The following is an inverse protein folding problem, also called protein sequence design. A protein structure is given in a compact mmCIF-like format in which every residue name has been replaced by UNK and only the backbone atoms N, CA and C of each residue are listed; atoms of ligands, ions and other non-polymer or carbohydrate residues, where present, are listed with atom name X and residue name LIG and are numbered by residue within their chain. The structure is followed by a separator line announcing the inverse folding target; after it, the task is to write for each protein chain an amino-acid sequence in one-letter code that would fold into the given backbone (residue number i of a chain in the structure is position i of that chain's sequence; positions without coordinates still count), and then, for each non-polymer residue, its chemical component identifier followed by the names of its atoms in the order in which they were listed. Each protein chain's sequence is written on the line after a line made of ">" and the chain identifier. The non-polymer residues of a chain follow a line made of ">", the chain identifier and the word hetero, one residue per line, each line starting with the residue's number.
data_IF_768465522462
#
_entry.id   IF_768465522462
#
_cell.length_a   1.000
_cell.length_b   1.000
_cell.length_c   1.000
_cell.angle_alpha   90.00
_cell.angle_beta   90.00
_cell.angle_gamma   90.00
#
_symmetry.space_group_name_H-M   'P 1'
#
loop_
_entity.id
_entity.type
_entity.pdbx_description
1 polymer ?
#
# COMPACT_ATOMS: atom_id res chain seq x y z
N UNK A 1 3.12 6.99 20.38
CA UNK A 1 2.74 8.43 19.52
C UNK A 1 2.02 8.34 18.62
N UNK A 2 0.45 9.14 18.36
CA UNK A 2 0.36 9.29 17.62
C UNK A 2 0.70 9.98 15.99
N UNK A 3 1.61 9.53 14.62
CA UNK A 3 2.39 10.41 13.60
C UNK A 3 1.12 11.32 13.09
N UNK A 4 1.45 13.01 13.60
CA UNK A 4 0.70 13.52 12.98
C UNK A 4 1.39 13.21 11.81
N UNK A 5 0.04 13.92 10.70
CA UNK A 5 0.30 13.10 9.05
C UNK A 5 0.04 14.84 9.08
N UNK A 6 1.40 15.39 8.47
CA UNK A 6 1.33 16.80 7.68
C UNK A 6 0.87 16.90 6.05
N UNK A 7 0.13 17.20 6.22
CA UNK A 7 -0.37 17.42 4.84
C UNK A 7 0.18 18.65 4.13
N UNK A 8 1.08 18.61 3.20
CA UNK A 8 1.64 20.39 3.15
C UNK A 8 1.21 20.23 1.28
N UNK A 9 -0.18 20.76 0.83
CA UNK A 9 -0.09 20.91 -0.41
C UNK A 9 1.15 21.69 -0.74
N UNK A 10 2.11 21.22 -1.74
CA UNK A 10 3.44 21.40 -2.37
C UNK A 10 2.63 21.25 -3.81
N UNK A 11 2.61 22.27 -4.51
CA UNK A 11 2.33 21.95 -6.09
C UNK A 11 2.52 20.40 -6.56
N UNK A 12 1.65 19.52 -6.97
CA UNK A 12 2.00 17.84 -7.01
C UNK A 12 2.93 18.43 -8.36
N UNK A 13 4.42 17.87 -9.03
CA UNK A 13 4.89 17.81 -9.75
C UNK A 13 3.77 16.80 -10.85
N UNK A 14 3.10 15.31 -10.05
CA UNK A 14 2.21 14.83 -11.07
C UNK A 14 1.27 14.45 -10.09
N UNK A 15 0.10 14.69 -9.91
CA UNK A 15 -1.25 13.67 -9.48
C UNK A 15 -0.92 12.22 -9.98
N UNK A 16 -1.28 11.42 -8.97
CA UNK A 16 -1.49 9.88 -9.00
C UNK A 16 -2.34 9.89 -9.24
N UNK A 17 -3.12 9.27 -10.17
CA UNK A 17 -4.34 9.13 -10.32
C UNK A 17 -4.90 7.77 -9.80
N UNK A 18 -6.46 7.99 -8.86
CA UNK A 18 -6.55 6.64 -8.24
C UNK A 18 -6.72 5.50 -9.05
N UNK A 19 -6.50 5.27 -9.98
CA UNK A 19 -6.48 4.34 -11.39
C UNK A 19 -5.54 3.81 -11.16
N UNK A 20 -3.86 4.40 -10.40
CA UNK A 20 -2.56 3.65 -10.10
C UNK A 20 -2.61 2.58 -9.11
N UNK A 21 -3.75 3.03 -7.65
CA UNK A 21 -2.98 1.84 -7.31
C UNK A 21 -3.29 0.42 -7.01
N UNK A 22 -4.20 0.17 -8.25
CA UNK A 22 -4.17 -1.26 -8.58
C UNK A 22 -3.84 -1.63 -9.84
N UNK A 23 -2.80 -0.84 -9.87
CA UNK A 23 -1.26 -1.11 -11.23
C UNK A 23 -0.29 -1.44 -10.31
N UNK A 24 0.94 -2.37 -11.06
CA UNK A 24 1.77 -3.10 -10.43
C UNK A 24 3.24 -3.42 -11.64
N UNK A 25 4.11 -3.06 -10.89
CA UNK A 25 5.32 -3.03 -12.04
C UNK A 25 5.73 -4.49 -11.50
N UNK A 26 6.34 -4.93 -12.42
CA UNK A 26 7.25 -6.83 -11.54
C UNK A 26 8.42 -6.14 -12.32
N UNK A 27 9.49 -6.47 -11.62
CA UNK A 27 11.18 -5.87 -11.60
C UNK A 27 11.79 -7.39 -11.24
N UNK A 28 12.62 -8.00 -11.98
CA UNK A 28 13.27 -8.97 -12.05
C UNK A 28 14.60 -9.11 -12.49
N UNK A 29 16.28 -9.80 -11.90
CA UNK A 29 17.21 -9.74 -11.77
C UNK A 29 17.23 -10.62 -13.00
N UNK A 30 17.30 -10.86 -14.45
CA UNK A 30 17.76 -11.46 -15.57
C UNK A 30 18.52 -10.65 -16.20
N UNK A 31 17.87 -10.97 -17.75
CA UNK A 31 18.63 -10.05 -19.01
C UNK A 31 17.77 -8.50 -18.90
N UNK A 32 18.29 -7.70 -19.41
CA UNK A 32 18.46 -6.42 -19.53
C UNK A 32 17.38 -6.32 -20.08
N UNK A 33 16.15 -5.56 -19.58
CA UNK A 33 15.14 -5.51 -20.65
C UNK A 33 14.37 -3.98 -20.23
N UNK A 34 14.08 -2.88 -21.20
CA UNK A 34 13.42 -1.85 -20.78
C UNK A 34 12.01 -2.10 -20.05
N UNK A 35 11.45 -1.16 -19.38
CA UNK A 35 10.08 -0.93 -18.89
C UNK A 35 8.85 -1.13 -20.16
N UNK A 36 7.98 -1.60 -19.65
CA UNK A 36 7.14 -1.58 -20.95
C UNK A 36 5.89 -2.46 -20.27
N UNK A 37 5.15 -1.97 -20.80
CA UNK A 37 3.55 -1.52 -20.27
C UNK A 37 2.56 -2.94 -21.09
N UNK A 38 1.81 -3.87 -20.73
CA UNK A 38 1.57 -5.57 -20.88
C UNK A 38 0.14 -5.21 -20.47
N UNK A 39 -0.75 -6.04 -21.47
CA UNK A 39 -2.34 -5.93 -21.16
C UNK A 39 -2.52 -7.74 -21.60
N UNK A 40 -1.34 -8.51 -21.80
CA UNK A 40 -1.55 -10.11 -22.10
C UNK A 40 -0.09 -10.65 -21.95
N UNK A 41 -0.60 -11.67 -21.82
CA UNK A 41 0.82 -12.91 -21.31
C UNK A 41 1.40 -13.30 -22.30
N UNK A 42 0.86 -13.41 -23.67
CA UNK A 42 1.81 -13.93 -24.15
C UNK A 42 3.10 -12.97 -24.94
N UNK A 43 2.62 -11.27 -24.72
CA UNK A 43 3.37 -10.48 -24.81
C UNK A 43 4.61 -10.56 -24.13
N UNK A 44 4.54 -10.79 -22.94
CA UNK A 44 5.44 -11.09 -21.27
C UNK A 44 6.16 -11.98 -22.19
N UNK A 45 5.47 -13.38 -22.20
CA UNK A 45 6.33 -14.54 -23.25
C UNK A 45 7.16 -14.11 -24.44
N UNK A 46 7.06 -13.32 -25.45
CA UNK A 46 7.36 -12.62 -26.51
C UNK A 46 8.59 -12.31 -26.06
N UNK A 47 8.54 -11.25 -25.43
CA UNK A 47 10.04 -10.26 -24.73
C UNK A 47 10.42 -10.78 -23.63
N UNK A 48 10.50 -11.66 -22.79
CA UNK A 48 11.16 -12.65 -21.51
C UNK A 48 11.89 -13.56 -22.05
N UNK A 49 10.82 -14.21 -22.53
CA UNK A 49 10.71 -16.15 -23.05
C UNK A 49 10.06 -16.99 -22.32
N UNK A 50 9.42 -17.75 -22.38
CA UNK A 50 8.15 -18.58 -21.20
C UNK A 50 9.64 -19.79 -20.45
N UNK A 51 10.10 -19.58 -20.14
CA UNK A 51 11.00 -19.78 -19.51
C UNK A 51 11.54 -19.05 -17.88
N UNK A 52 11.59 -17.98 -18.45
CA UNK A 52 12.13 -16.60 -17.63
C UNK A 52 10.97 -16.58 -16.39
N UNK A 53 12.17 -15.85 -15.04
CA UNK A 53 11.19 -15.75 -13.68
C UNK A 53 10.25 -14.88 -13.96
N UNK A 54 10.22 -13.42 -15.33
CA UNK A 54 9.14 -12.79 -15.07
C UNK A 54 7.69 -13.08 -16.17
N UNK A 55 8.20 -14.39 -16.83
CA UNK A 55 6.59 -14.84 -17.33
C UNK A 55 6.45 -15.55 -16.41
N UNK A 56 6.87 -16.99 -15.44
CA UNK A 56 6.13 -17.48 -14.57
C UNK A 56 5.44 -16.65 -13.50
N UNK A 57 6.06 -15.71 -13.37
CA UNK A 57 5.52 -14.92 -12.27
C UNK A 57 4.38 -14.21 -12.60
N UNK A 58 4.10 -13.60 -14.02
CA UNK A 58 3.03 -13.16 -14.37
C UNK A 58 2.13 -13.88 -14.69
N UNK A 59 2.20 -14.91 -15.29
CA UNK A 59 1.55 -15.83 -15.66
C UNK A 59 0.77 -16.71 -13.97
N UNK A 60 1.50 -16.73 -13.09
CA UNK A 60 1.36 -16.81 -11.79
C UNK A 60 0.14 -15.53 -10.94
N UNK A 61 0.74 -14.67 -11.34
CA UNK A 61 -0.14 -13.55 -10.77
C UNK A 61 -1.72 -13.20 -11.54
N UNK A 62 -1.41 -13.70 -12.74
CA UNK A 62 -3.33 -13.76 -13.99
C UNK A 62 -3.90 -14.88 -13.55
N UNK A 63 -3.41 -15.96 -12.86
CA UNK A 63 -4.13 -17.49 -12.45
C UNK A 63 -4.91 -17.45 -11.14
N UNK A 64 -4.77 -15.77 -10.33
CA UNK A 64 -5.36 -15.72 -8.85
C UNK A 64 -7.13 -15.52 -9.08
N UNK A 65 -7.15 -16.21 -8.29
CA UNK A 65 -8.87 -16.44 -7.86
C UNK A 65 -9.81 -15.70 -6.85
N UNK A 66 -10.75 -15.09 -7.28
CA UNK A 66 -11.48 -14.49 -5.93
C UNK A 66 -12.19 -15.37 -5.39
N UNK A 67 -13.19 -14.88 -3.83
CA UNK A 67 -13.45 -16.16 -3.40
C UNK A 67 -14.89 -16.77 -3.99
N UNK A 68 -15.09 -16.35 -5.02
CA UNK A 68 -15.72 -16.94 -5.84
C UNK A 68 -15.71 -17.70 -6.85
N UNK A 69 -14.06 -17.81 -6.95
CA UNK A 69 -13.44 -18.42 -8.24
C UNK A 69 -13.50 -18.17 -9.38
N UNK A 70 -13.70 -16.42 -9.66
CA UNK A 70 -13.50 -15.83 -10.96
C UNK A 70 -12.23 -15.14 -10.52
N UNK A 71 -11.09 -15.52 -11.86
CA UNK A 71 -10.01 -15.14 -11.88
C UNK A 71 -10.20 -13.19 -11.71
N UNK A 72 -9.20 -13.28 -10.99
CA UNK A 72 -8.75 -11.70 -10.67
C UNK A 72 -7.74 -11.10 -11.88
N UNK A 73 -8.85 -10.38 -12.96
CA UNK A 73 -7.69 -9.94 -14.43
C UNK A 73 -7.71 -8.63 -13.95
N UNK A 74 -6.34 -8.30 -13.47
CA UNK A 74 -6.30 -6.08 -13.76
C UNK A 74 -5.99 -6.39 -15.13
N UNK A 75 -6.16 -4.90 -15.72
CA UNK A 75 -6.74 -4.23 -16.65
C UNK A 75 -4.96 -4.23 -17.46
N UNK A 76 -3.67 -3.94 -16.82
CA UNK A 76 -2.56 -3.30 -17.00
C UNK A 76 -1.73 -3.76 -16.02
N UNK A 77 -0.60 -4.26 -16.59
CA UNK A 77 0.71 -4.63 -15.69
C UNK A 77 1.72 -3.94 -16.28
N UNK A 78 3.12 -3.37 -15.79
CA UNK A 78 4.17 -3.17 -16.10
C UNK A 78 5.14 -4.81 -15.68
N UNK A 79 6.63 -4.64 -16.34
CA UNK A 79 7.20 -5.46 -16.63
C UNK A 79 8.96 -4.51 -16.87
N UNK A 80 9.71 -4.96 -16.18
CA UNK A 80 11.15 -4.85 -16.30
C UNK A 80 12.27 -5.40 -15.98
N UNK A 81 13.28 -5.49 -16.18
CA UNK A 81 14.54 -6.91 -15.61
C UNK A 81 15.80 -6.31 -16.30
N UNK A 82 16.72 -5.88 -15.11
CA UNK A 82 17.98 -5.33 -15.14
C UNK A 82 18.52 -6.63 -14.72
N UNK A 83 20.27 -6.86 -15.22
CA UNK A 83 21.07 -7.66 -14.18
C UNK A 83 21.65 -7.22 -13.09
N UNK A 84 22.25 -5.80 -13.19
CA UNK A 84 22.73 -5.40 -11.98
C UNK A 84 21.95 -3.97 -11.79
N UNK A 85 21.00 -4.34 -11.02
CA UNK A 85 19.94 -2.64 -11.00
C UNK A 85 20.58 -2.07 -9.55
N UNK A 86 20.44 -0.94 -10.17
CA UNK A 86 21.11 0.32 -9.02
C UNK A 86 20.25 1.52 -8.86
N UNK A 87 20.51 2.67 -7.84
CA UNK A 87 19.66 4.00 -8.05
C UNK A 87 19.54 4.54 -9.05
N UNK A 88 20.31 4.51 -10.38
CA UNK A 88 19.75 4.89 -11.66
C UNK A 88 18.99 4.24 -12.54
N UNK A 89 18.65 3.13 -12.21
CA UNK A 89 17.40 2.49 -12.46
C UNK A 89 16.21 2.64 -12.36
N UNK A 90 16.46 2.61 -11.28
CA UNK A 90 15.16 2.58 -10.24
C UNK A 90 14.69 4.62 -10.60
N UNK A 91 15.63 5.68 -10.79
CA UNK A 91 15.39 6.95 -11.12
C UNK A 91 14.82 7.16 -13.16
N UNK A 92 15.35 6.13 -13.60
CA UNK A 92 14.62 5.69 -14.97
C UNK A 92 13.68 5.40 -15.25
N UNK A 93 12.87 5.00 -14.12
CA UNK A 93 11.50 4.52 -13.86
C UNK A 93 10.48 5.42 -14.14
N UNK A 94 9.51 5.13 -14.61
CA UNK A 94 7.97 6.38 -14.87
C UNK A 94 7.41 5.83 -13.75
N UNK A 95 6.68 7.54 -12.74
CA UNK A 95 6.31 7.23 -11.57
C UNK A 95 5.00 7.29 -11.90
N UNK A 96 4.62 7.85 -12.70
CA UNK A 96 3.18 7.39 -12.95
C UNK A 96 2.17 7.22 -13.10
N UNK A 97 2.67 5.52 -13.21
CA UNK A 97 2.00 4.74 -13.96
C UNK A 97 1.40 3.57 -13.34
N UNK A 98 2.21 3.39 -12.51
CA UNK A 98 2.05 2.14 -10.86
C UNK A 98 2.09 3.16 -9.77
N UNK A 99 1.31 2.25 -8.75
CA UNK A 99 1.63 2.19 -7.32
C UNK A 99 2.80 1.26 -6.67
N UNK A 100 2.42 0.11 -7.18
CA UNK A 100 2.48 -1.39 -6.44
C UNK A 100 3.86 -1.91 -7.21
N UNK A 101 5.19 -2.31 -6.46
CA UNK A 101 6.55 -2.31 -6.87
C UNK A 101 6.49 -3.98 -6.46
N UNK A 102 7.00 -5.02 -7.24
CA UNK A 102 7.17 -6.52 -6.78
C UNK A 102 8.40 -6.43 -7.37
N UNK A 103 9.19 -6.96 -6.53
CA UNK A 103 10.79 -7.14 -6.53
C UNK A 103 11.33 -8.87 -6.13
N UNK A 104 11.22 -9.79 -7.26
CA UNK A 104 11.56 -11.33 -6.69
C UNK A 104 13.11 -11.42 -6.63
N UNK A 105 13.69 -10.44 -6.04
CA UNK A 105 15.04 -10.65 -5.29
C UNK A 105 15.53 -10.18 -3.91
N UNK A 106 16.24 -10.07 -3.64
CA UNK A 106 16.69 -9.02 -2.40
C UNK A 106 18.53 -8.48 -2.68
N UNK A 107 18.93 -7.42 -2.38
CA UNK A 107 20.25 -7.24 -2.69
C UNK A 107 20.16 -5.99 -1.77
N UNK A 108 20.59 -5.93 -1.13
CA UNK A 108 21.36 -4.73 0.27
C UNK A 108 21.41 -3.26 -0.17
N UNK A 109 21.84 -3.52 -1.07
CA UNK A 109 22.00 -1.47 -1.61
C UNK A 109 21.08 -1.43 -2.37
N UNK A 110 20.49 -2.18 -3.70
CA UNK A 110 19.39 -1.97 -4.15
C UNK A 110 18.15 -1.66 -2.97
N UNK A 111 17.78 -2.65 -2.11
CA UNK A 111 16.70 -2.54 -1.26
C UNK A 111 16.80 -0.97 -0.69
N UNK A 112 17.98 -0.88 -0.43
CA UNK A 112 18.15 0.89 0.51
C UNK A 112 18.21 1.51 -0.54
N UNK A 113 18.24 1.71 -1.53
CA UNK A 113 17.94 2.53 -2.74
C UNK A 113 16.19 2.83 -3.19
N UNK A 114 15.98 1.54 -3.31
CA UNK A 114 14.40 1.20 -3.44
C UNK A 114 13.55 1.73 -2.18
N UNK A 115 13.61 1.75 -1.13
CA UNK A 115 12.91 2.30 0.21
C UNK A 115 13.18 4.09 -0.19
N UNK A 116 14.37 4.17 -0.47
CA UNK A 116 14.37 6.25 -0.41
C UNK A 116 13.72 6.40 -1.85
N UNK A 117 13.30 5.29 -3.00
CA UNK A 117 12.90 6.31 -3.71
C UNK A 117 11.26 6.06 -3.58
N UNK A 118 10.89 4.53 -3.01
CA UNK A 118 9.89 4.73 -2.78
C UNK A 118 9.07 5.93 -1.95
N UNK A 119 9.83 5.77 -0.72
CA UNK A 119 9.49 7.64 -0.42
C UNK A 119 8.84 8.77 -0.90
N UNK A 120 10.16 8.71 -1.71
CA UNK A 120 10.02 10.16 -2.79
C UNK A 120 9.25 10.00 -3.88
N UNK A 121 8.56 8.48 -3.97
CA UNK A 121 7.73 8.63 -5.26
C UNK A 121 6.53 8.29 -4.60
N UNK A 122 6.20 8.11 -3.72
CA UNK A 122 4.74 7.65 -2.95
C UNK A 122 4.44 6.23 -3.39
N UNK A 123 5.18 5.10 -3.48
CA UNK A 123 5.44 4.21 -3.85
C UNK A 123 5.10 3.09 -2.49
N UNK A 124 4.90 1.45 -2.73
CA UNK A 124 5.18 0.65 -2.12
C UNK A 124 5.32 -0.41 -2.55
N UNK A 125 6.31 -1.24 -2.02
CA UNK A 125 6.99 -2.76 -2.37
C UNK A 125 6.72 -3.96 -1.76
N UNK A 126 6.44 -4.41 -2.54
CA UNK A 126 6.78 -6.03 -2.14
C UNK A 126 8.14 -7.04 -2.42
N UNK A 127 8.79 -7.27 -1.84
CA UNK A 127 10.00 -7.66 -1.70
C UNK A 127 10.72 -9.09 -1.66
N UNK A 128 11.42 -9.93 -2.59
CA UNK A 128 11.69 -11.47 -2.15
C UNK A 128 12.48 -11.15 -0.76
N UNK A 129 12.59 -11.72 -0.01
CA UNK A 129 14.01 -11.79 1.19
C UNK A 129 13.92 -13.14 1.93
N UNK A 130 15.09 -13.60 1.43
CA UNK A 130 15.73 -15.10 1.60
C UNK A 130 16.23 -15.68 3.27
N UNK A 131 16.54 -14.55 3.67
CA UNK A 131 17.01 -14.83 5.25
C UNK A 131 16.27 -13.63 5.91
N UNK A 132 16.01 -14.25 7.07
CA UNK A 132 15.65 -12.90 8.39
C UNK A 132 16.42 -11.79 8.68
N UNK A 133 18.02 -12.65 8.70
CA UNK A 133 19.15 -11.55 9.26
C UNK A 133 19.54 -10.37 7.68
N UNK A 134 18.74 -10.85 7.02
CA UNK A 134 18.91 -9.38 6.14
C UNK A 134 17.86 -8.30 6.04
N UNK A 135 16.76 -8.38 6.95
CA UNK A 135 15.99 -7.21 7.29
C UNK A 135 16.73 -6.06 8.05
N UNK A 136 17.72 -5.27 7.19
CA UNK A 136 18.28 -4.68 8.01
C UNK A 136 17.39 -2.71 7.19
N UNK A 137 16.46 -2.94 6.92
CA UNK A 137 15.70 -1.89 6.89
C UNK A 137 14.30 -1.72 7.48
N UNK A 138 14.81 -2.08 9.81
CA UNK A 138 13.69 -1.73 10.32
C UNK A 138 13.00 -0.31 10.11
N UNK A 139 12.96 0.67 9.44
CA UNK A 139 12.36 2.28 9.17
C UNK A 139 11.70 2.40 8.08
N UNK A 140 11.68 0.95 7.29
CA UNK A 140 10.57 1.04 6.36
C UNK A 140 9.62 1.30 6.33
N UNK A 141 8.60 1.67 6.69
CA UNK A 141 7.06 1.44 5.91
C UNK A 141 6.65 1.60 4.34
N UNK A 142 7.23 0.92 3.92
CA UNK A 142 7.01 1.22 2.22
C UNK A 142 7.32 0.00 1.46
N UNK A 143 8.04 -0.88 2.65
CA UNK A 143 8.11 -2.45 1.94
C UNK A 143 7.51 -3.57 2.91
N UNK A 144 7.37 -4.29 2.29
CA UNK A 144 6.70 -5.82 2.24
C UNK A 144 7.79 -6.72 2.00
N UNK A 145 7.94 -7.49 3.14
CA UNK A 145 9.10 -8.37 3.22
C UNK A 145 8.38 -9.51 2.79
N UNK A 146 8.81 -10.68 2.08
CA UNK A 146 8.01 -11.84 1.76
C UNK A 146 9.05 -13.06 1.72
N UNK A 147 9.25 -14.01 2.44
CA UNK A 147 9.84 -14.90 2.75
C UNK A 147 10.25 -15.77 1.18
N UNK A 148 11.45 -15.23 0.58
CA UNK A 148 11.35 -15.64 -0.95
C UNK A 148 12.70 -17.09 -0.64
N UNK A 149 12.78 -17.96 -1.87
CA UNK A 149 13.70 -18.97 -2.27
C UNK A 149 15.01 -18.38 -2.74
N UNK A 150 16.04 -18.83 -2.26
CA UNK A 150 17.28 -18.22 -2.28
C UNK A 150 17.94 -18.58 -4.39
N UNK A 151 17.28 -19.41 -4.44
CA UNK A 151 16.74 -20.03 -6.01
C UNK A 151 15.57 -20.69 -6.21
N UNK A 152 15.19 -20.46 -7.60
CA UNK A 152 14.25 -20.52 -8.31
C UNK A 152 13.34 -19.16 -8.59
N UNK A 153 12.19 -19.33 -8.02
CA UNK A 153 11.25 -18.09 -8.62
C UNK A 153 10.19 -18.04 -7.81
N UNK A 154 10.64 -17.08 -7.30
CA UNK A 154 9.26 -16.68 -5.52
C UNK A 154 8.11 -16.51 -6.40
N UNK A 155 7.12 -17.39 -6.88
CA UNK A 155 6.08 -17.09 -7.23
C UNK A 155 4.47 -16.62 -6.62
N UNK A 156 4.76 -16.97 -5.12
CA UNK A 156 3.87 -16.13 -4.29
C UNK A 156 4.19 -14.70 -4.08
N UNK A 157 5.53 -14.55 -4.27
CA UNK A 157 5.35 -12.92 -4.38
C UNK A 157 4.45 -12.19 -5.63
N UNK A 158 4.76 -12.90 -6.91
CA UNK A 158 3.95 -12.57 -7.94
C UNK A 158 2.47 -12.81 -7.66
N UNK A 159 2.19 -13.73 -6.97
CA UNK A 159 0.46 -14.04 -6.79
C UNK A 159 -0.10 -13.10 -5.74
N UNK A 160 0.76 -12.91 -4.49
CA UNK A 160 0.17 -11.71 -3.53
C UNK A 160 -0.62 -10.32 -4.39
N UNK A 161 0.00 -9.50 -5.49
CA UNK A 161 -0.68 -8.37 -5.78
C UNK A 161 -1.78 -8.65 -6.60
N UNK A 162 -2.40 -9.56 -6.81
CA UNK A 162 -4.01 -9.92 -7.25
C UNK A 162 -5.11 -9.81 -6.33
N UNK A 163 -4.15 -10.23 -4.99
CA UNK A 163 -5.21 -9.96 -3.74
C UNK A 163 -4.98 -8.39 -2.92
N UNK A 164 -4.13 -7.94 -3.70
CA UNK A 164 -3.76 -6.15 -3.12
C UNK A 164 -3.59 -5.75 -3.84
N UNK A 165 -2.52 -5.15 -4.62
CA UNK A 165 -2.55 -4.34 -5.93
C UNK A 165 -3.79 -3.86 -6.19
N UNK A 166 -4.26 -5.42 -6.88
CA UNK A 166 -4.99 -5.48 -8.03
C UNK A 166 -6.53 -4.86 -7.70
N UNK A 167 -6.38 -5.09 -6.28
CA UNK A 167 -8.25 -4.68 -5.69
C UNK A 167 -8.04 -3.40 -4.98
N UNK A 168 -7.00 -2.93 -5.27
CA UNK A 168 -6.85 -1.74 -4.78
C UNK A 168 -6.54 -1.21 -3.60
N UNK A 169 -7.55 -0.12 -2.80
CA UNK A 169 -7.09 0.14 -1.32
C UNK A 169 -7.62 -0.77 -0.56
N UNK A 170 -8.38 -1.80 -0.92
CA UNK A 170 -9.29 -2.81 -0.31
C UNK A 170 -8.54 -3.66 -0.25
N UNK A 171 -7.63 -3.94 -0.79
CA UNK A 171 -6.50 -5.11 -1.19
C UNK A 171 -6.11 -6.10 0.36
N UNK A 172 -6.25 -7.48 0.47
CA UNK A 172 -6.42 -8.19 1.90
C UNK A 172 -5.12 -8.62 1.52
N UNK A 173 -4.14 -8.35 2.68
CA UNK A 173 -2.42 -8.88 2.96
C UNK A 173 -2.29 -10.12 3.44
N UNK A 174 -3.13 -10.50 4.46
CA UNK A 174 -3.04 -11.52 5.69
C UNK A 174 -4.11 -12.67 5.23
N UNK A 175 -4.10 -13.97 5.16
CA UNK A 175 -4.70 -15.30 5.56
C UNK A 175 -5.63 -14.85 3.81
N UNK A 176 -4.39 -14.80 3.04
CA UNK A 176 -4.73 -15.01 1.37
C UNK A 176 -4.05 -16.11 0.98
N UNK A 177 -4.77 -17.49 0.77
CA UNK A 177 -4.03 -18.54 -0.46
C UNK A 177 -3.74 -17.86 -1.68
N UNK A 178 -2.81 -18.32 -2.10
CA UNK A 178 -2.36 -18.09 -3.57
C UNK A 178 -2.23 -19.57 -4.40
N UNK A 179 -3.04 -19.07 -4.93
CA UNK A 179 -2.59 -20.30 -6.39
C UNK A 179 -1.45 -20.96 -6.84
N UNK A 180 -1.34 -22.72 -7.05
CA UNK A 180 -0.45 -22.76 -7.68
C UNK A 180 0.90 -22.78 -7.65
N UNK A 181 1.32 -22.40 -6.22
CA UNK A 181 2.22 -22.54 -5.37
C UNK A 181 2.87 -23.18 -4.11
N UNK A 182 3.66 -23.37 -3.54
CA UNK A 182 4.37 -23.89 -2.84
C UNK A 182 5.13 -22.96 -1.33
N UNK A 183 4.42 -23.15 -0.54
CA UNK A 183 4.47 -22.59 0.56
C UNK A 183 6.05 -22.01 0.57
N UNK A 184 6.56 -20.74 1.27
CA UNK A 184 7.44 -20.22 1.58
C UNK A 184 8.04 -20.48 2.93
N UNK A 185 7.21 -21.18 3.81
CA UNK A 185 7.85 -21.90 4.93
C UNK A 185 6.83 -22.94 5.32
N UNK A 186 7.66 -23.86 5.27
CA UNK A 186 7.25 -25.14 5.85
C UNK A 186 7.46 -26.18 7.02
N UNK A 187 8.24 -25.42 7.98
CA UNK A 187 8.33 -25.43 9.07
C UNK A 187 8.17 -24.61 9.99
N UNK A 188 7.59 -24.63 11.31
CA UNK A 188 7.25 -24.28 12.63
C UNK A 188 8.60 -23.47 12.59
N UNK A 189 9.66 -23.44 12.73
CA UNK A 189 11.12 -23.10 12.50
C UNK A 189 11.16 -21.77 12.01
N UNK A 190 10.90 -21.92 10.38
CA UNK A 190 10.97 -21.14 9.44
C UNK A 190 10.11 -20.53 9.62
N UNK A 191 8.54 -20.47 10.15
CA UNK A 191 7.72 -19.43 10.37
C UNK A 191 8.59 -18.59 11.53
N UNK A 192 8.86 -18.97 13.01
CA UNK A 192 9.79 -18.35 13.74
C UNK A 192 10.76 -17.38 13.06
N UNK A 193 11.23 -17.98 12.79
CA UNK A 193 12.60 -17.29 12.43
C UNK A 193 12.26 -15.97 11.00
N UNK A 194 10.88 -15.91 10.43
CA UNK A 194 10.64 -15.55 9.61
C UNK A 194 9.98 -14.26 9.93
N UNK A 195 9.00 -14.79 11.37
CA UNK A 195 8.32 -13.25 12.62
C UNK A 195 9.33 -12.77 13.06
N UNK A 196 10.23 -13.45 13.57
CA UNK A 196 11.61 -12.35 14.08
C UNK A 196 12.00 -11.48 13.36
N UNK A 197 11.99 -11.92 11.98
CA UNK A 197 12.50 -11.02 10.97
C UNK A 197 12.06 -9.86 10.32
N UNK A 198 10.33 -9.57 10.95
CA UNK A 198 9.48 -9.11 10.12
C UNK A 198 9.29 -9.80 8.80
N UNK A 199 9.49 -10.58 8.42
CA UNK A 199 9.45 -10.97 6.92
C UNK A 199 7.99 -11.99 7.11
N UNK A 200 6.94 -11.44 6.26
CA UNK A 200 5.83 -12.17 6.01
C UNK A 200 6.18 -13.36 5.02
N UNK A 201 5.26 -14.54 5.02
CA UNK A 201 5.20 -15.81 4.12
C UNK A 201 4.24 -16.46 4.18
N UNK A 202 4.03 -17.60 3.35
CA UNK A 202 3.11 -18.44 2.60
C UNK A 202 3.45 -20.12 3.57
N UNK A 203 2.21 -20.56 4.09
CA UNK A 203 2.11 -21.64 4.72
C UNK A 203 1.29 -22.44 4.54
N UNK A 204 0.93 -23.95 5.08
CA UNK A 204 0.17 -24.37 4.86
C UNK A 204 -0.94 -24.46 6.01
N UNK A 205 -1.90 -23.86 5.92
CA UNK A 205 -2.78 -23.77 7.05
C UNK A 205 -4.49 -23.94 6.73
N UNK A 206 -5.07 -24.88 7.63
CA UNK A 206 -6.66 -25.08 8.11
C UNK A 206 -6.89 -26.02 6.97
N UNK A 207 -5.79 -26.89 6.07
CA UNK A 207 -5.67 -27.69 4.84
C UNK A 207 -5.51 -26.78 3.80
N UNK A 208 -5.70 -25.42 3.37
CA UNK A 208 -5.10 -24.78 2.72
C UNK A 208 -3.62 -24.75 2.14
N UNK A 209 -2.79 -24.95 1.17
CA UNK A 209 -1.65 -24.32 0.52
C UNK A 209 -1.20 -23.26 0.45
N UNK A 210 -0.02 -22.44 0.71
CA UNK A 210 -0.07 -21.21 0.38
C UNK A 210 -0.53 -19.88 1.02
N UNK A 211 -0.63 -19.78 2.25
CA UNK A 211 -1.57 -18.96 2.80
C UNK A 211 -0.71 -18.21 3.34
N UNK A 212 -1.23 -16.52 2.93
CA UNK A 212 0.11 -15.45 3.27
C UNK A 212 -0.12 -15.33 5.03
N UNK A 213 0.51 -15.25 6.02
CA UNK A 213 0.78 -15.04 7.13
C UNK A 213 0.72 -14.07 7.78
N UNK A 214 0.88 -12.91 7.44
CA UNK A 214 0.43 -11.48 7.67
C UNK A 214 0.97 -10.45 6.75
N UNK A 215 0.56 -9.12 7.48
CA UNK A 215 0.45 -7.74 6.61
C UNK A 215 1.68 -7.10 7.05
N UNK A 216 2.92 -7.32 7.84
CA UNK A 216 3.74 -6.68 8.54
C UNK A 216 4.40 -5.92 7.83
N UNK A 217 4.59 -4.42 7.49
CA UNK A 217 6.06 -3.92 6.66
C UNK A 217 7.07 -4.24 7.44
N UNK A 218 8.36 -4.01 6.82
CA UNK A 218 9.69 -3.85 7.23
C UNK A 218 9.83 -3.63 8.39
N UNK A 219 9.53 -2.17 8.89
CA UNK A 219 9.44 -1.58 10.22
C UNK A 219 8.88 -2.64 11.69
N UNK A 220 8.50 -3.23 11.08
CA UNK A 220 7.46 -4.64 12.02
C UNK A 220 6.71 -3.61 12.74
N UNK A 221 6.29 -2.52 12.73
CA UNK A 221 5.31 -2.10 13.16
C UNK A 221 3.97 -1.72 12.76
N UNK A 222 4.12 -1.12 11.06
CA UNK A 222 2.93 -0.81 10.64
C UNK A 222 2.67 -2.00 9.77
N UNK A 223 1.27 -1.94 9.25
CA UNK A 223 0.82 -2.62 8.17
C UNK A 223 0.30 -2.35 6.95
N UNK A 224 0.74 -3.10 5.91
CA UNK A 224 0.47 -2.88 4.39
C UNK A 224 -0.66 -2.27 4.42
N UNK A 225 -1.23 -2.94 4.58
CA UNK A 225 -3.00 -2.21 4.07
C UNK A 225 -3.37 -0.47 4.39
N UNK A 226 -2.53 -0.62 5.90
CA UNK A 226 -2.33 0.80 6.70
C UNK A 226 -2.00 1.79 5.63
N UNK A 227 -0.84 1.54 5.30
CA UNK A 227 0.10 2.33 4.52
C UNK A 227 -0.61 2.71 3.05
N UNK A 228 -0.90 1.85 2.62
CA UNK A 228 -1.76 2.06 1.15
C UNK A 228 -3.03 3.24 1.10
N UNK A 229 -3.72 2.52 2.75
CA UNK A 229 -5.05 3.61 2.59
C UNK A 229 -4.39 5.01 2.96
N UNK A 230 -3.67 5.37 4.13
CA UNK A 230 -3.23 6.53 4.14
C UNK A 230 -2.74 7.42 3.39
N UNK A 231 -1.77 6.62 2.07
CA UNK A 231 -1.45 7.17 0.61
C UNK A 231 -2.76 7.59 -0.20
N UNK A 232 -3.66 7.04 -0.09
CA UNK A 232 -4.77 7.12 -1.46
C UNK A 232 -5.63 7.97 -0.77
N UNK A 233 -5.61 8.62 0.81
CA UNK A 233 -6.67 9.38 1.72
C UNK A 233 -5.30 11.11 1.20
N UNK A 234 -4.11 10.86 1.40
CA UNK A 234 -3.40 11.90 0.94
C UNK A 234 -3.18 12.45 -0.38
N UNK A 235 -3.33 11.45 -1.29
CA UNK A 235 -3.41 12.13 -3.03
C UNK A 235 -4.78 12.32 -3.14
N UNK A 236 -6.02 11.66 -2.36
CA UNK A 236 -7.38 12.21 -2.71
C UNK A 236 -7.59 13.87 -2.45
N UNK A 237 -6.83 14.06 -1.03
CA UNK A 237 -6.71 14.94 -0.15
C UNK A 237 -6.47 16.18 -1.03
N UNK A 238 -5.34 16.47 -1.52
CA UNK A 238 -4.54 17.15 -2.34
C UNK A 238 -4.82 17.18 -3.50
N UNK A 239 -4.81 16.01 -4.43
CA UNK A 239 -5.71 16.24 -5.74
C UNK A 239 -7.02 17.21 -6.05
N UNK A 240 -7.82 16.77 -4.86
CA UNK A 240 -9.05 17.31 -5.01
C UNK A 240 -9.19 19.14 -4.25
N UNK A 241 -7.98 19.22 -3.22
CA UNK A 241 -7.66 20.70 -3.14
C UNK A 241 -7.08 21.29 -4.67
N UNK A 242 -6.10 20.64 -4.98
CA UNK A 242 -5.60 21.26 -6.17
C UNK A 242 -6.59 21.49 -7.06
N UNK A 243 -7.60 21.09 -7.52
CA UNK A 243 -8.65 21.23 -8.34
C UNK A 243 -9.00 22.43 -7.77
N UNK A 244 -10.15 22.51 -6.54
CA UNK A 244 -10.53 23.45 -6.43
C UNK A 244 -9.93 24.69 -6.52
N UNK A 245 -8.22 24.73 -6.11
CA UNK A 245 -7.60 25.75 -6.40
C UNK A 245 -7.72 26.28 -7.79
N UNK A 246 -7.72 25.52 -8.74
CA UNK A 246 -7.60 25.58 -10.57
C UNK A 246 -8.88 26.47 -11.24
N UNK A 247 -10.15 25.44 -10.52
CA UNK A 247 -11.00 25.85 -11.02
C UNK A 247 -12.22 26.40 -10.73
N UNK A 248 -12.19 26.71 -8.89
CA UNK A 248 -12.00 28.08 -8.46
C UNK A 248 -11.68 29.50 -8.98
N UNK A 249 -12.73 30.39 -9.47
CA UNK A 249 -12.17 31.24 -10.01
C UNK A 249 -11.48 32.55 -8.40
N UNK A 250 -11.82 31.96 -7.27
CA UNK A 250 -11.81 32.60 -5.88
C UNK A 250 -12.05 32.10 -4.84
N UNK A 251 -10.47 31.29 -4.20
CA UNK A 251 -10.83 30.95 -2.40
C UNK A 251 -10.25 31.43 -2.07
N UNK A 252 -10.80 32.34 -1.36
CA UNK A 252 -10.71 33.58 -0.39
C UNK A 252 -10.30 32.78 1.44
N UNK A 253 -9.91 33.64 2.03
CA UNK A 253 -9.36 33.11 3.52
C UNK A 253 -10.04 34.08 4.39
N UNK A 254 -11.41 33.91 4.37
CA UNK A 254 -12.44 34.72 4.92
C UNK A 254 -13.74 33.70 4.93
N UNK A 255 -14.64 34.48 6.30
CA UNK A 255 -16.05 33.54 6.06
C UNK A 255 -16.50 32.67 5.30
N UNK A 256 -16.75 33.04 3.84
CA UNK A 256 -17.14 32.31 2.74
C UNK A 256 -16.00 30.77 2.43
N UNK A 257 -14.85 31.19 1.84
CA UNK A 257 -13.71 30.27 1.46
C UNK A 257 -12.91 28.73 2.12
N UNK A 258 -13.20 29.70 3.71
CA UNK A 258 -12.84 28.68 4.97
C UNK A 258 -13.50 27.11 4.81
N UNK A 259 -15.21 27.56 4.83
CA UNK A 259 -16.36 26.58 4.93
C UNK A 259 -16.21 26.00 3.79
N UNK A 260 -15.73 26.02 2.35
CA UNK A 260 -15.93 25.25 1.21
C UNK A 260 -14.62 24.71 1.60
N UNK A 261 -13.55 25.15 1.95
CA UNK A 261 -12.01 23.86 1.68
C UNK A 261 -12.83 23.07 3.24
N UNK A 262 -13.77 23.20 4.59
CA UNK A 262 -14.13 22.54 5.52
C UNK A 262 -15.08 21.34 4.47
N UNK A 263 -16.29 21.90 3.96
CA UNK A 263 -17.23 20.59 2.95
C UNK A 263 -16.31 19.90 1.91
N UNK A 264 -15.09 20.42 1.55
CA UNK A 264 -14.63 19.56 0.41
C UNK A 264 -13.87 18.29 0.87
N UNK A 265 -13.41 19.16 2.48
CA UNK A 265 -12.41 17.79 2.98
C UNK A 265 -13.45 16.81 3.42
N UNK A 266 -14.36 17.28 4.35
CA UNK A 266 -15.42 16.31 4.32
C UNK A 266 -15.88 15.83 3.71
N UNK A 267 -16.31 15.86 2.39
CA UNK A 267 -16.66 15.05 1.49
C UNK A 267 -15.62 14.19 0.84
N UNK A 268 -14.68 14.76 0.89
CA UNK A 268 -13.11 13.91 0.81
C UNK A 268 -13.23 12.57 1.25
N UNK A 269 -13.10 12.41 3.06
CA UNK A 269 -13.18 11.37 4.04
C UNK A 269 -14.28 11.01 3.89
N UNK A 270 -15.51 11.31 3.77
CA UNK A 270 -16.54 10.38 3.57
C UNK A 270 -16.58 9.74 2.11
N UNK A 271 -15.90 10.07 1.25
CA UNK A 271 -15.39 9.03 0.43
C UNK A 271 -14.54 8.15 0.83
N UNK A 272 -13.65 8.75 1.03
CA UNK A 272 -12.27 7.35 1.65
C UNK A 272 -12.74 6.86 2.05
N UNK A 273 -13.61 7.13 3.42
CA UNK A 273 -14.72 5.88 4.00
C UNK A 273 -15.83 4.86 3.58
N UNK A 274 -16.15 5.65 2.08
CA UNK A 274 -16.93 4.41 2.08
C UNK A 274 -16.02 3.20 0.85
N UNK A 275 -15.01 3.92 0.99
CA UNK A 275 -14.09 2.80 0.27
C UNK A 275 -13.43 1.88 0.58
N UNK A 276 -13.45 1.74 2.23
CA UNK A 276 -13.43 1.16 3.04
C UNK A 276 -12.01 1.64 3.68
N UNK A 277 -11.27 2.94 4.05
CA UNK A 277 -10.52 3.51 4.55
C UNK A 277 -10.52 4.06 5.58
N UNK A 278 -11.61 4.55 6.28
CA UNK A 278 -11.63 5.12 7.46
C UNK A 278 -12.75 3.73 8.06
N UNK A 279 -12.72 3.78 9.46
CA UNK A 279 -12.93 2.74 10.27
C UNK A 279 -14.87 3.78 10.73
N UNK A 280 -15.33 2.64 11.25
CA UNK A 280 -16.73 2.74 11.32
C UNK A 280 -16.96 2.70 12.84
N UNK A 281 -17.75 3.79 13.53
CA UNK A 281 -18.45 3.25 14.64
C UNK A 281 -19.55 2.45 14.80
N UNK A 282 -20.08 1.94 15.97
CA UNK A 282 -21.22 1.21 15.70
C UNK A 282 -22.10 1.08 15.79
N UNK A 283 -22.40 2.79 15.48
CA UNK A 283 -23.53 3.17 14.70
C UNK A 283 -23.70 3.14 13.16
N UNK A 284 -22.52 2.92 12.45
CA UNK A 284 -22.16 2.89 11.27
C UNK A 284 -21.58 4.43 10.60
N UNK A 285 -21.50 5.24 11.35
CA UNK A 285 -20.66 6.66 11.01
C UNK A 285 -19.49 6.44 10.78
N UNK A 286 -19.04 6.83 10.03
CA UNK A 286 -17.09 6.73 10.01
C UNK A 286 -16.47 7.89 10.64
N UNK A 287 -15.93 7.61 11.70
CA UNK A 287 -14.53 8.02 12.68
C UNK A 287 -13.65 9.36 11.98
N UNK A 288 -14.37 10.18 11.98
CA UNK A 288 -12.97 11.05 11.25
C UNK A 288 -13.45 12.61 11.99
N UNK A 289 -12.94 13.62 12.13
CA UNK A 289 -13.24 15.05 12.07
C UNK A 289 -12.08 15.95 11.46
N UNK A 290 -13.36 17.10 10.05
CA UNK A 290 -12.19 18.20 9.92
C UNK A 290 -12.34 18.85 11.08
N UNK A 291 -11.53 19.76 10.96
CA UNK A 291 -11.03 21.33 11.82
C UNK A 291 -10.71 22.05 11.25
N UNK A 292 -11.38 23.64 10.95
CA UNK A 292 -10.28 24.70 9.58
C UNK A 292 -10.72 25.64 10.96
N UNK A 293 -9.51 26.91 10.75
CA UNK A 293 -9.48 28.01 11.66
C UNK A 293 -10.17 28.85 11.48
N UNK A 294 -10.84 29.18 12.76
CA UNK A 294 -11.82 30.70 12.30
C UNK A 294 -11.20 31.86 11.82
N UNK A 295 -11.39 33.07 11.12
CA UNK A 295 -11.38 34.11 10.58
C UNK A 295 -11.21 35.35 11.98
N UNK A 296 -11.57 34.87 12.94
CA UNK A 296 -11.78 35.45 14.20
C UNK A 296 -10.68 34.89 15.37
N UNK A 297 -10.56 34.13 14.95
CA UNK A 297 -8.82 33.25 15.96
C UNK A 297 -7.80 33.90 15.19
N UNK A 298 -6.78 34.84 16.12
CA UNK A 298 -5.90 35.17 15.73
C UNK A 298 -4.52 34.33 16.10
N UNK A 299 -4.82 33.28 16.73
CA UNK A 299 -3.72 32.72 17.75
C UNK A 299 -2.91 31.57 16.56
N UNK A 300 -1.51 31.41 16.97
CA UNK A 300 -0.39 30.69 16.11
C UNK A 300 -0.91 29.40 16.11
N UNK A 301 -2.11 28.79 17.06
CA UNK A 301 -2.33 26.93 17.07
C UNK A 301 -3.31 26.77 16.43
N UNK A 302 -4.46 27.96 16.72
CA UNK A 302 -5.87 27.46 16.65
C UNK A 302 -6.18 28.10 15.12
N UNK A 303 -5.74 29.17 14.95
CA UNK A 303 -6.40 30.68 14.07
C UNK A 303 -5.54 31.20 13.22
N UNK A 304 -5.66 32.06 12.17
CA UNK A 304 -5.07 32.60 11.51
C UNK A 304 -4.60 34.05 11.63
N UNK A 305 -3.32 34.11 11.72
CA UNK A 305 -1.83 35.25 11.86
C UNK A 305 -1.97 36.59 10.70
N UNK A 306 -1.33 37.37 10.80
CA UNK A 306 -1.36 38.37 9.64
C UNK A 306 -0.29 37.46 8.57
N UNK A 307 0.60 37.27 9.21
CA UNK A 307 1.45 36.48 8.41
C UNK A 307 0.83 35.16 7.53
N UNK A 308 0.15 34.74 7.96
CA UNK A 308 -0.75 33.70 7.04
C UNK A 308 -1.46 34.67 6.11
N UNK A 309 -2.65 35.66 6.07
CA UNK A 309 -2.79 36.37 5.08
C UNK A 309 -1.87 37.41 4.11
N UNK A 310 -0.39 37.27 4.51
CA UNK A 310 0.48 37.71 3.87
C UNK A 310 1.52 36.62 2.90
N UNK A 311 1.02 35.53 3.42
CA UNK A 311 1.91 34.73 2.31
C UNK A 311 0.97 33.63 2.21
N UNK A 312 -0.60 34.35 1.80
CA UNK A 312 -1.83 33.54 1.62
C UNK A 312 -1.90 32.05 1.62
N UNK A 313 -1.47 31.79 3.03
CA UNK A 313 -1.36 30.35 3.29
C UNK A 313 -2.74 30.12 4.26
N UNK A 314 -3.45 29.24 3.89
CA UNK A 314 -4.36 28.54 5.09
C UNK A 314 -3.65 27.40 5.86
N UNK A 315 -3.79 27.80 7.12
CA UNK A 315 -2.61 27.30 7.85
C UNK A 315 -4.23 26.32 9.24
N UNK A 316 -3.07 25.49 9.88
CA UNK A 316 -4.03 24.89 11.03
C UNK A 316 -5.15 23.87 11.10
N UNK A 317 -5.24 24.11 8.99
CA UNK A 317 -6.52 22.79 9.05
C UNK A 317 -6.42 20.90 9.31
N UNK A 318 -6.66 20.59 10.10
CA UNK A 318 -6.33 19.72 10.89
C UNK A 318 -7.55 18.14 10.30
N UNK A 319 -7.06 17.04 9.95
CA UNK A 319 -8.21 16.14 10.00
C UNK A 319 -7.51 15.32 10.92
N UNK A 320 -8.71 14.70 11.78
CA UNK A 320 -8.04 13.33 12.63
C UNK A 320 -9.18 11.89 12.32
N UNK A 321 -8.88 10.82 12.11
CA UNK A 321 -9.37 10.35 11.85
C UNK A 321 -8.53 8.44 12.28
N UNK A 322 -9.99 7.75 12.33
CA UNK A 322 -9.51 6.27 12.66
C UNK A 322 -9.19 5.52 11.84
N UNK A 323 -8.24 4.39 10.91
CA UNK A 323 -8.11 4.06 10.10
C UNK A 323 -8.66 2.46 9.94
N UNK A 324 -9.59 2.14 8.54
CA UNK A 324 -10.14 0.79 8.66
C UNK A 324 -8.87 -0.34 8.54
N UNK A 325 -8.68 -1.02 9.80
CA UNK A 325 -7.40 -2.29 9.70
C UNK A 325 -7.93 -4.25 9.64
N UNK A 326 -7.73 -4.66 9.11
CA UNK A 326 -7.89 -5.94 8.80
C UNK A 326 -8.10 -6.70 10.22
N UNK A 327 -8.34 -7.41 10.50
CA UNK A 327 -8.58 -8.46 11.51
C UNK A 327 -7.49 -9.93 11.41
N UNK A 328 -6.11 -9.83 11.52
CA UNK A 328 -5.39 -10.98 11.91
C UNK A 328 -5.27 -11.92 12.79
N UNK A 329 -5.92 -11.72 13.87
CA UNK A 329 -5.83 -12.19 15.19
C UNK A 329 -7.29 -11.90 15.92
N UNK A 330 -8.04 -13.32 15.96
CA UNK A 330 -9.32 -13.36 16.40
C UNK A 330 -8.66 -14.47 17.98
N UNK A 331 -8.95 -13.99 19.48
CA UNK A 331 -8.61 -14.80 20.31
C UNK A 331 -10.37 -15.01 20.97
N UNK A 332 -11.00 -16.34 21.31
CA UNK A 332 -11.88 -16.66 21.96
C UNK A 332 -11.41 -17.49 23.11
N UNK A 333 -12.12 -16.51 24.81
CA UNK A 333 -11.88 -17.34 25.96
C UNK A 333 -12.88 -18.24 25.43
N UNK A 334 -13.15 -19.87 25.67
CA UNK A 334 -14.33 -20.77 26.22
C UNK A 334 -14.15 -21.00 27.58
N UNK A 335 -15.13 -20.91 28.08
CA UNK A 335 -15.31 -21.18 29.30
C UNK A 335 -16.81 -22.24 29.40
N UNK A 336 -16.66 -23.37 29.82
CA UNK A 336 -17.56 -24.41 30.01
C UNK A 336 -18.09 -24.59 31.10
N UNK A 337 -19.25 -25.00 31.57
CA UNK A 337 -19.74 -25.50 32.92
C UNK A 337 -20.15 -26.99 32.58
N UNK A 338 -20.08 -27.24 33.74
CA UNK A 338 -20.70 -28.71 34.37
C UNK A 338 -22.38 -28.49 34.55
N UNK A 339 -22.88 -27.21 34.86
CA UNK A 339 -23.97 -27.14 35.33
C UNK A 339 -24.74 -26.44 34.41
N UNK A 340 -26.17 -26.21 34.12
CA UNK A 340 -26.52 -25.17 33.16
C UNK A 340 -26.73 -24.42 33.52
N UNK A 341 -26.39 -23.15 32.33
CA UNK A 341 -26.56 -22.03 32.88
C UNK A 341 -27.73 -21.36 33.49
N UNK A 342 -28.17 -20.75 34.47
CA UNK A 342 -29.20 -19.79 34.60
C UNK A 342 -29.10 -18.91 33.87
N UNK A 343 -30.20 -18.61 33.51
CA UNK A 343 -30.64 -17.29 32.87
C UNK A 343 -30.61 -15.98 33.21
#
# INVERSE_FOLDING_TARGET
>A
MAKKIKVTVIRPTKPLLLGDFGKVLFITKEADKPYKKYTKLDDVKTDFGADSKMYKGVETFLSQEDSDGNVIQPDVWYCTSKATPNEEFLDSLPTGDFYGVIVDFYDEEFTKALAKWLTRNVKFAIVANSTAENNKLKESVRIYFMAGKAEGVNLDIFGLPAYTFAQGINGRWSDRRILGVDPSAKTLTEESDNEEGNINYTRNFVGYNAVTSGSWCADGVRHADQTIKIDAIVHNIETNLARMLIEEKNTTMDGEGIPKVEALLNRVMLAMGKQGAVAKNNSGEYLFKVTVPSVEDTSVQTGLTVDDYINRTLRNVKIDFTISTEIEKIEVTLVWHDEPLTA
#
